data_IF_392247478280
#
_entry.id   IF_392247478280
#
_cell.length_a   1.000
_cell.length_b   1.000
_cell.length_c   1.000
_cell.angle_alpha   90.00
_cell.angle_beta   90.00
_cell.angle_gamma   90.00
#
_symmetry.space_group_name_H-M   'P 1'
#
loop_
_entity.id
_entity.type
_entity.pdbx_description
1 polymer ?
#
# COMPACT_ATOMS: atom_id res chain seq x y z
N UNK A 1 -16.15 11.90 -18.54
CA UNK A 1 -14.77 12.00 -18.09
C UNK A 1 -14.79 10.47 -17.33
N UNK A 2 -13.91 9.34 -17.58
CA UNK A 2 -13.51 8.70 -16.42
C UNK A 2 -13.40 9.08 -15.00
N UNK A 3 -14.55 8.82 -13.99
CA UNK A 3 -14.20 9.57 -12.42
C UNK A 3 -12.78 8.91 -12.09
N UNK A 4 -11.85 10.07 -11.35
CA UNK A 4 -10.87 9.74 -11.01
C UNK A 4 -11.12 9.78 -9.42
N UNK A 5 -10.53 8.86 -8.56
CA UNK A 5 -10.75 9.28 -7.40
C UNK A 5 -9.74 9.00 -6.31
N UNK A 6 -9.84 10.26 -5.55
CA UNK A 6 -8.80 10.33 -4.48
C UNK A 6 -8.54 8.96 -3.58
N UNK A 7 -7.09 8.82 -3.30
CA UNK A 7 -7.19 7.34 -2.19
C UNK A 7 -5.54 7.39 -1.36
N UNK A 8 -5.29 6.65 -0.59
CA UNK A 8 -4.22 6.44 0.37
C UNK A 8 -3.38 5.46 -0.57
N UNK A 9 -2.01 5.36 0.27
CA UNK A 9 -1.24 4.58 0.37
C UNK A 9 -0.61 4.03 1.47
N UNK A 10 -0.86 2.68 1.75
CA UNK A 10 -0.75 1.93 3.10
C UNK A 10 -0.95 2.56 4.35
N UNK A 11 0.03 3.41 5.15
CA UNK A 11 0.19 3.60 6.33
C UNK A 11 -0.04 4.71 6.46
N UNK A 12 -0.94 4.88 8.05
CA UNK A 12 -1.18 6.57 8.35
C UNK A 12 -0.81 6.69 9.42
N UNK A 13 -0.81 8.00 9.53
CA UNK A 13 0.21 8.19 11.27
C UNK A 13 -0.81 7.81 12.26
N UNK A 14 -0.45 7.27 13.62
CA UNK A 14 -1.35 7.49 14.84
C UNK A 14 -0.05 7.74 15.99
N UNK A 15 -1.01 8.39 16.90
CA UNK A 15 -0.11 8.02 18.24
C UNK A 15 -0.52 6.93 19.30
N UNK A 16 0.53 5.97 19.45
CA UNK A 16 -0.09 4.91 20.10
C UNK A 16 0.60 5.44 21.72
N UNK A 17 -0.54 5.45 22.80
CA UNK A 17 0.43 6.04 23.95
C UNK A 17 1.23 4.73 24.62
N UNK A 18 2.40 5.67 25.42
CA UNK A 18 3.54 4.75 25.51
C UNK A 18 2.65 3.74 27.10
N UNK A 19 2.16 3.91 27.62
CA UNK A 19 1.55 3.10 28.92
C UNK A 19 0.89 2.06 27.92
N UNK A 20 0.23 1.96 27.00
CA UNK A 20 -0.19 0.66 26.54
C UNK A 20 1.62 -0.15 25.29
N UNK A 21 2.09 0.71 25.25
CA UNK A 21 3.53 0.08 24.43
C UNK A 21 3.98 -0.83 25.31
N UNK A 22 4.08 0.01 26.91
CA UNK A 22 4.87 -0.49 27.92
C UNK A 22 3.96 -1.83 28.07
N UNK A 23 2.80 -2.07 28.51
CA UNK A 23 1.84 -2.98 29.10
C UNK A 23 1.99 -3.98 27.81
N UNK A 24 2.27 -3.98 26.54
CA UNK A 24 2.31 -4.61 25.63
C UNK A 24 3.84 -5.67 25.91
N UNK A 25 4.65 -4.49 26.19
CA UNK A 25 6.26 -5.31 25.89
C UNK A 25 6.18 -6.10 27.70
N UNK A 26 5.98 -5.28 28.77
CA UNK A 26 6.08 -6.03 29.98
C UNK A 26 5.28 -7.04 30.77
N UNK A 27 3.83 -6.69 30.38
CA UNK A 27 2.99 -7.82 30.62
C UNK A 27 2.40 -8.34 29.37
N UNK A 28 2.65 -8.72 28.50
CA UNK A 28 2.35 -9.33 27.34
C UNK A 28 0.27 -9.43 26.71
N UNK A 29 0.20 -7.72 27.10
CA UNK A 29 -1.06 -7.57 27.54
C UNK A 29 -1.48 -6.92 25.66
N UNK A 30 -2.54 -7.93 24.98
CA UNK A 30 -2.50 -7.08 23.87
C UNK A 30 -3.17 -5.63 24.30
N UNK A 31 -2.57 -5.20 22.59
CA UNK A 31 -3.37 -3.50 22.65
C UNK A 31 -4.35 -3.94 21.69
N UNK A 32 -4.91 -3.02 22.12
CA UNK A 32 -6.62 -2.74 21.33
C UNK A 32 -6.13 -1.81 20.31
N UNK A 33 -6.10 -2.23 19.38
CA UNK A 33 -5.84 -1.50 17.85
C UNK A 33 -6.78 -0.69 17.41
N UNK A 34 -7.88 -1.46 17.53
CA UNK A 34 -9.99 -0.64 16.96
C UNK A 34 -9.78 1.02 17.17
N UNK A 35 -8.82 1.44 18.46
CA UNK A 35 -8.82 2.70 18.56
C UNK A 35 -8.37 3.33 17.88
N UNK A 36 -6.97 3.03 17.34
CA UNK A 36 -6.13 3.55 16.93
C UNK A 36 -6.68 2.99 14.97
N UNK A 37 -6.77 2.19 14.62
CA UNK A 37 -7.63 2.01 13.12
C UNK A 37 -8.94 2.99 12.86
N UNK A 38 -9.54 3.18 14.33
CA UNK A 38 -10.99 4.13 14.25
C UNK A 38 -10.09 5.46 13.89
N UNK A 39 -9.07 5.89 14.83
CA UNK A 39 -8.62 7.18 14.68
C UNK A 39 -7.80 7.68 13.17
N UNK A 40 -7.20 6.40 12.53
CA UNK A 40 -6.67 6.69 11.43
C UNK A 40 -7.81 6.78 10.38
N UNK A 41 -8.94 5.78 10.26
CA UNK A 41 -9.92 5.85 9.63
C UNK A 41 -10.82 7.02 9.20
N UNK A 42 -11.49 7.94 10.72
CA UNK A 42 -11.93 8.70 10.90
C UNK A 42 -11.20 10.36 10.64
N UNK A 43 -9.46 10.31 10.41
CA UNK A 43 -9.65 11.15 9.91
C UNK A 43 -9.27 10.63 8.06
N UNK A 44 -9.06 10.13 7.60
CA UNK A 44 -9.05 10.09 6.12
C UNK A 44 -10.78 10.17 5.57
N UNK A 45 -11.77 9.48 6.29
CA UNK A 45 -13.11 9.99 6.01
C UNK A 45 -13.02 11.78 6.59
N UNK A 46 -12.19 12.01 7.25
CA UNK A 46 -12.74 13.44 7.59
C UNK A 46 -12.14 14.64 6.29
N UNK A 47 -11.11 13.89 5.98
CA UNK A 47 -10.25 15.09 4.68
C UNK A 47 -10.67 14.76 3.45
N UNK A 48 -11.75 14.00 3.16
CA UNK A 48 -13.04 13.99 1.69
C UNK A 48 -12.29 12.53 0.90
N UNK A 49 -10.96 11.67 1.60
CA UNK A 49 -10.66 10.91 0.46
C UNK A 49 -11.24 9.88 0.09
N UNK A 50 -11.71 9.46 -1.29
CA UNK A 50 -12.86 8.60 -1.76
C UNK A 50 -12.81 7.06 -1.31
N UNK A 51 -11.12 6.84 -1.12
CA UNK A 51 -10.80 4.91 -1.01
C UNK A 51 -9.79 5.24 0.29
N UNK A 52 -10.33 4.16 0.83
CA UNK A 52 -9.92 4.16 2.48
C UNK A 52 -8.85 2.85 2.88
N UNK A 53 -8.18 2.94 3.57
CA UNK A 53 -7.55 1.70 3.95
C UNK A 53 -7.48 1.76 5.80
N UNK A 54 -7.42 0.53 6.27
CA UNK A 54 -7.13 0.65 7.94
C UNK A 54 -5.84 1.11 8.33
N UNK A 55 -5.21 1.86 7.48
CA UNK A 55 -4.35 3.30 7.91
C UNK A 55 -2.70 1.65 8.25
N UNK A 56 -2.58 0.56 7.81
CA UNK A 56 -1.60 0.06 8.78
C UNK A 56 -1.32 -0.10 9.88
N UNK A 57 -1.89 0.41 10.59
CA UNK A 57 -1.84 1.01 12.11
C UNK A 57 -0.91 -0.12 13.01
N UNK A 58 -1.28 -1.48 12.77
CA UNK A 58 -1.04 -2.40 13.94
C UNK A 58 0.60 -2.77 14.19
N UNK A 59 0.66 -2.57 13.07
CA UNK A 59 2.16 -3.19 13.36
C UNK A 59 3.49 -2.67 11.79
N UNK A 60 4.57 -3.00 11.80
CA UNK A 60 5.26 -2.24 10.66
C UNK A 60 4.70 -3.13 9.52
N UNK A 61 4.24 -3.14 8.10
CA UNK A 61 3.64 -3.15 7.15
C UNK A 61 4.36 -4.83 6.79
N UNK A 62 5.32 -4.85 6.89
CA UNK A 62 6.18 -6.28 7.20
C UNK A 62 5.45 -7.08 7.78
N UNK A 63 5.64 -6.59 9.69
CA UNK A 63 5.34 -7.79 10.57
C UNK A 63 3.44 -7.72 10.99
N UNK A 64 2.70 -7.20 10.10
CA UNK A 64 1.27 -7.36 9.53
C UNK A 64 0.99 -9.18 9.51
N UNK A 65 1.57 -9.20 8.67
CA UNK A 65 1.87 -10.21 7.87
C UNK A 65 2.64 -11.77 8.64
N UNK A 66 3.82 -11.14 8.53
CA UNK A 66 4.64 -12.68 9.54
C UNK A 66 4.58 -13.07 10.42
N UNK A 67 3.82 -12.46 11.35
CA UNK A 67 3.23 -12.29 12.39
C UNK A 67 2.26 -13.53 12.74
N UNK A 68 1.48 -13.34 11.66
CA UNK A 68 0.46 -14.74 11.19
C UNK A 68 0.44 -15.66 10.62
N UNK A 69 1.94 -15.88 9.78
CA UNK A 69 2.01 -17.09 9.08
C UNK A 69 2.86 -18.17 9.57
N UNK A 70 2.73 -19.62 9.29
CA UNK A 70 3.59 -20.45 10.16
C UNK A 70 5.09 -20.06 9.17
N UNK A 71 6.11 -20.54 9.91
CA UNK A 71 7.71 -20.51 10.08
C UNK A 71 8.36 -19.68 10.22
N UNK A 72 7.48 -18.26 10.29
CA UNK A 72 7.95 -17.01 10.85
C UNK A 72 7.67 -16.81 12.45
N UNK A 73 9.05 -16.32 12.89
CA UNK A 73 9.06 -16.22 13.82
C UNK A 73 9.76 -14.27 14.28
N UNK A 74 8.90 -13.44 15.31
CA UNK A 74 9.50 -12.26 15.41
C UNK A 74 10.01 -12.15 16.69
N UNK A 75 11.59 -11.31 16.59
CA UNK A 75 12.10 -11.15 17.54
C UNK A 75 12.44 -9.13 17.18
N UNK A 76 14.08 -9.16 16.61
CA UNK A 76 14.29 -7.67 16.40
C UNK A 76 14.07 -7.54 15.05
N UNK A 77 13.33 -9.12 14.15
CA UNK A 77 13.20 -9.04 12.94
C UNK A 77 12.68 -10.11 12.87
N UNK A 78 11.87 -10.10 11.84
CA UNK A 78 11.25 -11.61 10.90
C UNK A 78 12.22 -12.57 10.80
N UNK A 79 12.53 -13.81 11.39
CA UNK A 79 13.48 -15.26 11.31
C UNK A 79 12.36 -15.91 10.63
N UNK A 80 12.88 -16.15 9.63
CA UNK A 80 11.90 -18.20 8.86
C UNK A 80 12.65 -18.93 9.59
N UNK A 81 12.29 -19.78 10.14
CA UNK A 81 12.73 -21.06 11.37
C UNK A 81 12.03 -22.16 10.83
N UNK A 82 11.08 -22.34 9.85
CA UNK A 82 10.19 -23.71 9.17
C UNK A 82 9.73 -23.03 7.82
N UNK A 83 9.11 -23.95 7.17
CA UNK A 83 8.20 -23.83 6.07
C UNK A 83 6.88 -22.40 5.93
N UNK A 84 7.17 -21.51 5.06
CA UNK A 84 6.34 -20.53 5.40
C UNK A 84 4.82 -21.16 4.65
N UNK A 85 3.76 -20.82 5.79
CA UNK A 85 2.43 -21.61 5.32
C UNK A 85 1.22 -20.46 5.72
N UNK A 86 0.84 -20.16 4.93
CA UNK A 86 -0.98 -19.43 5.66
C UNK A 86 -1.24 -20.26 6.75
N UNK A 87 -2.03 -19.44 7.59
CA UNK A 87 -2.25 -19.86 8.93
C UNK A 87 -3.41 -19.50 9.48
N UNK A 88 -4.74 -19.32 8.65
CA UNK A 88 -5.78 -18.09 8.63
C UNK A 88 -5.80 -16.96 8.57
N UNK A 89 -6.95 -16.02 8.87
CA UNK A 89 -7.08 -14.62 7.80
C UNK A 89 -5.89 -13.56 9.04
N UNK A 90 -5.45 -13.32 7.56
CA UNK A 90 -4.77 -12.14 8.61
C UNK A 90 -4.83 -10.63 9.23
N UNK A 91 -5.78 -9.85 8.13
CA UNK A 91 -6.20 -8.55 7.56
C UNK A 91 -7.72 -8.37 8.25
N UNK A 92 -8.52 -9.44 7.88
CA UNK A 92 -9.85 -9.74 7.47
C UNK A 92 -10.58 -8.86 8.65
N UNK A 93 -10.24 -9.05 10.02
CA UNK A 93 -10.53 -8.46 11.10
C UNK A 93 -10.95 -7.19 11.40
N UNK A 94 -9.43 -6.46 10.88
CA UNK A 94 -9.30 -5.03 10.60
C UNK A 94 -10.40 -4.83 9.67
N UNK A 95 -10.28 -5.37 8.04
CA UNK A 95 -11.53 -4.83 7.17
C UNK A 95 -12.63 -4.78 7.65
N UNK A 96 -13.27 -5.90 8.24
CA UNK A 96 -14.32 -5.71 8.32
C UNK A 96 -14.59 -5.03 9.42
N UNK A 97 -13.68 -4.37 10.36
CA UNK A 97 -13.94 -3.46 11.65
C UNK A 97 -13.93 -2.04 10.81
N UNK A 98 -13.00 -1.57 10.05
CA UNK A 98 -13.12 -0.54 9.20
C UNK A 98 -14.51 -0.57 7.98
N UNK A 99 -14.69 -1.58 7.42
CA UNK A 99 -15.94 -1.31 7.07
C UNK A 99 -17.10 -1.01 7.67
N UNK A 100 -17.19 -0.95 8.90
CA UNK A 100 -18.41 -0.58 9.96
C UNK A 100 -18.13 0.74 10.21
N UNK A 101 -17.13 1.64 9.76
CA UNK A 101 -16.72 2.56 10.37
C UNK A 101 -17.14 3.67 8.98
N UNK A 102 -16.93 3.35 8.22
CA UNK A 102 -16.56 3.91 6.58
C UNK A 102 -17.98 4.55 5.90
N UNK A 103 -18.45 5.45 5.48
CA UNK A 103 -19.79 5.54 4.75
C UNK A 103 -19.94 4.95 3.19
N UNK A 104 -21.03 4.54 3.17
CA UNK A 104 -21.43 3.55 2.00
C UNK A 104 -20.70 4.01 1.19
N UNK A 105 -20.81 5.25 0.57
CA UNK A 105 -19.92 5.85 -0.83
C UNK A 105 -18.28 5.96 -0.59
N UNK A 106 -18.15 5.38 0.60
CA UNK A 106 -16.29 5.30 0.17
C UNK A 106 -16.03 3.82 -0.08
N UNK A 107 -14.77 3.65 -0.70
CA UNK A 107 -14.19 2.08 -0.69
C UNK A 107 -13.07 1.85 0.01
N UNK A 108 -13.47 0.80 0.34
CA UNK A 108 -11.86 0.18 1.21
C UNK A 108 -11.20 -0.60 0.43
N UNK A 109 -9.51 -0.31 0.59
CA UNK A 109 -8.41 -0.98 0.36
C UNK A 109 -7.92 -2.09 0.99
N UNK A 110 -7.92 -3.31 1.21
CA UNK A 110 -7.44 -4.15 1.41
C UNK A 110 -5.69 -4.13 0.75
N UNK A 111 -4.63 -4.14 1.53
CA UNK A 111 -3.78 -4.25 1.67
C UNK A 111 -2.48 -5.53 1.56
N UNK A 112 -1.83 -5.60 0.81
CA UNK A 112 -0.77 -6.77 0.87
C UNK A 112 0.09 -6.53 1.04
N UNK A 113 1.29 -6.77 1.91
CA UNK A 113 2.92 -6.45 1.73
C UNK A 113 3.06 -7.51 0.57
N UNK A 114 4.26 -7.66 -0.47
CA UNK A 114 4.09 -8.03 -1.47
C UNK A 114 5.35 -9.19 -1.02
N UNK A 115 5.54 -10.33 -1.34
CA UNK A 115 6.12 -11.65 -1.21
C UNK A 115 7.74 -11.61 -1.66
N UNK A 116 8.46 -10.69 -2.35
CA UNK A 116 9.46 -10.35 -2.21
C UNK A 116 10.04 -9.38 -1.40
N UNK A 117 9.32 -8.37 -1.19
CA UNK A 117 9.15 -7.31 0.22
C UNK A 117 9.62 -8.11 1.52
N UNK A 118 8.37 -9.48 1.80
CA UNK A 118 8.68 -9.90 2.99
C UNK A 118 9.84 -11.21 2.68
N UNK A 119 10.45 -11.70 1.68
CA UNK A 119 11.44 -12.33 1.67
C UNK A 119 12.45 -11.59 1.85
N UNK A 120 13.00 -10.46 1.50
CA UNK A 120 14.71 -9.14 1.46
C UNK A 120 13.94 -8.61 2.87
N UNK A 121 12.98 -8.58 4.13
CA UNK A 121 13.35 -8.25 4.71
C UNK A 121 13.08 -8.85 6.19
N UNK A 122 12.90 -10.53 5.91
CA UNK A 122 12.96 -11.48 7.05
C UNK A 122 14.65 -11.98 6.96
N UNK A 123 15.17 -12.05 7.83
CA UNK A 123 16.27 -13.45 7.86
C UNK A 123 16.00 -14.90 7.57
N UNK A 124 16.56 -15.48 6.38
CA UNK A 124 16.13 -16.25 6.59
C UNK A 124 17.34 -17.71 6.98
N UNK A 125 16.90 -18.33 7.88
CA UNK A 125 17.45 -19.65 8.85
C UNK A 125 17.00 -21.06 8.32
N UNK A 126 15.92 -20.86 6.94
CA UNK A 126 15.40 -22.27 6.72
C UNK A 126 15.33 -22.98 5.59
N UNK A 127 15.41 -21.83 4.61
CA UNK A 127 15.30 -21.86 2.85
C UNK A 127 16.73 -22.06 2.78
N UNK A 128 17.42 -23.04 1.61
CA UNK A 128 18.42 -22.43 0.97
C UNK A 128 18.68 -21.69 -0.09
N UNK A 129 17.34 -21.21 -0.91
CA UNK A 129 17.14 -20.39 -1.92
C UNK A 129 15.82 -19.36 -1.49
N UNK A 130 16.30 -18.31 -1.71
CA UNK A 130 15.78 -16.85 -1.86
C UNK A 130 14.53 -17.16 -2.82
N UNK A 131 14.32 -17.91 -3.48
CA UNK A 131 13.04 -18.28 -4.55
C UNK A 131 12.30 -18.82 -3.91
N UNK A 132 12.60 -20.07 -3.43
CA UNK A 132 11.73 -20.75 -2.88
C UNK A 132 10.84 -20.53 -1.11
N UNK A 133 11.42 -19.48 -0.80
CA UNK A 133 11.19 -18.81 0.16
C UNK A 133 10.16 -17.88 -0.10
N UNK A 134 10.45 -16.72 -1.64
CA UNK A 134 9.48 -15.98 -2.31
C UNK A 134 8.51 -16.68 -2.83
N UNK A 135 8.47 -18.07 -3.08
CA UNK A 135 6.98 -18.61 -3.86
C UNK A 135 6.08 -19.20 -2.36
N UNK A 136 6.58 -19.67 -1.54
CA UNK A 136 5.68 -20.19 -0.28
C UNK A 136 5.69 -18.80 0.20
N UNK A 137 5.74 -17.55 0.35
CA UNK A 137 5.19 -16.30 0.48
C UNK A 137 3.89 -15.73 -0.45
N UNK A 138 3.88 -16.06 -1.69
CA UNK A 138 3.57 -15.80 -2.16
C UNK A 138 2.04 -16.77 -2.25
N UNK A 139 2.41 -17.81 -2.08
CA UNK A 139 1.43 -19.06 -1.80
C UNK A 139 0.11 -18.37 -0.65
N UNK A 140 1.16 -18.41 0.27
CA UNK A 140 0.06 -17.95 1.84
C UNK A 140 -0.33 -16.21 1.48
N UNK A 141 0.43 -15.42 1.00
CA UNK A 141 -0.43 -14.13 0.36
C UNK A 141 -1.79 -14.43 -0.71
N UNK A 142 -1.72 -15.11 -1.64
CA UNK A 142 -2.46 -15.80 -2.05
C UNK A 142 -4.05 -16.27 -1.64
N UNK A 143 -3.94 -17.21 -0.39
CA UNK A 143 -5.25 -17.53 0.35
C UNK A 143 -5.98 -16.47 0.97
N UNK A 144 -4.38 -15.18 1.51
CA UNK A 144 -4.91 -14.17 2.30
C UNK A 144 -5.97 -13.14 1.50
N UNK A 145 -5.75 -13.12 0.11
CA UNK A 145 -6.19 -12.36 -1.18
C UNK A 145 -7.55 -12.71 -1.33
N UNK A 146 -7.87 -14.09 -1.45
CA UNK A 146 -9.03 -14.83 -2.10
C UNK A 146 -10.24 -14.32 -0.86
N UNK A 147 -9.60 -14.31 0.42
CA UNK A 147 -10.76 -14.09 1.64
C UNK A 147 -10.85 -12.69 1.82
N UNK A 148 -9.89 -12.15 1.40
CA UNK A 148 -9.71 -10.25 1.78
C UNK A 148 -10.81 -9.62 0.44
N UNK A 149 -10.74 -10.04 -0.58
CA UNK A 149 -11.54 -9.86 -1.87
C UNK A 149 -12.47 -9.70 -1.60
N UNK A 150 -13.43 -10.46 -0.57
CA UNK A 150 -14.44 -10.53 -0.38
C UNK A 150 -14.86 -9.30 0.95
N UNK A 151 -14.09 -8.64 1.42
CA UNK A 151 -14.46 -7.38 2.45
C UNK A 151 -14.10 -5.96 1.71
N UNK A 152 -13.40 -6.26 0.70
CA UNK A 152 -12.70 -4.87 0.46
C UNK A 152 -12.84 -4.58 -1.16
N UNK A 153 -13.04 -3.37 -1.57
CA UNK A 153 -13.08 -2.96 -2.93
C UNK A 153 -11.88 -2.66 -3.86
N UNK A 154 -10.91 -3.15 -3.57
CA UNK A 154 -9.41 -3.69 -4.47
C UNK A 154 -8.69 -3.97 -3.56
N UNK A 155 -7.79 -4.93 -4.04
CA UNK A 155 -6.51 -4.95 -3.26
C UNK A 155 -5.32 -4.46 -3.82
N UNK A 156 -4.17 -4.12 -2.97
CA UNK A 156 -3.01 -2.83 -2.91
C UNK A 156 -1.91 -3.90 -2.53
N UNK A 157 -0.82 -4.43 -3.78
CA UNK A 157 0.14 -4.91 -3.29
C UNK A 157 1.28 -4.61 -3.28
N UNK A 158 2.14 -4.13 -1.77
CA UNK A 158 3.07 -3.60 -1.49
C UNK A 158 4.04 -3.72 -1.90
N UNK A 159 5.41 -3.55 -3.13
CA UNK A 159 6.06 -4.04 -3.08
C UNK A 159 7.27 -3.38 -3.53
N UNK A 160 7.74 -2.65 -1.98
CA UNK A 160 8.77 -1.50 -2.39
C UNK A 160 10.50 -1.71 -2.69
N UNK A 161 10.89 -3.11 -2.41
CA UNK A 161 12.08 -4.04 -2.91
C UNK A 161 12.22 -4.04 -4.30
N UNK A 162 10.99 -3.93 -5.17
CA UNK A 162 11.22 -4.04 -7.06
C UNK A 162 11.91 -2.81 -7.26
N UNK A 163 11.95 -1.91 -6.26
CA UNK A 163 12.76 -0.58 -6.32
C UNK A 163 14.59 -0.45 -6.86
N UNK A 164 14.52 -1.66 -6.23
CA UNK A 164 16.15 -2.18 -6.08
C UNK A 164 16.66 -2.91 -7.37
N UNK A 165 15.39 -3.74 -8.17
CA UNK A 165 15.42 -4.08 -9.29
C UNK A 165 14.47 -5.61 -9.53
N UNK A 166 13.43 -6.00 -9.95
CA UNK A 166 12.71 -6.90 -10.17
C UNK A 166 13.45 -8.29 -10.60
N UNK A 167 13.18 -8.89 -9.77
CA UNK A 167 14.13 -10.53 -9.90
C UNK A 167 13.29 -11.19 -11.23
N UNK A 168 14.26 -12.12 -12.36
CA UNK A 168 13.24 -12.81 -13.01
C UNK A 168 11.95 -13.85 -12.80
N UNK A 169 11.96 -13.74 -11.31
CA UNK A 169 10.53 -14.38 -11.10
C UNK A 169 9.83 -13.61 -10.35
N UNK A 170 9.76 -11.92 -10.04
CA UNK A 170 8.95 -11.18 -9.78
C UNK A 170 7.55 -11.15 -10.49
N UNK A 171 7.61 -11.15 -11.85
CA UNK A 171 6.43 -11.33 -12.63
C UNK A 171 5.52 -12.13 -11.90
N UNK A 172 6.08 -13.47 -11.79
CA UNK A 172 4.59 -14.82 -11.60
C UNK A 172 4.28 -14.54 -9.53
N UNK A 173 5.67 -14.16 -9.37
CA UNK A 173 5.05 -14.26 -7.73
C UNK A 173 3.66 -13.19 -7.55
N UNK A 174 3.63 -12.20 -7.92
CA UNK A 174 2.38 -10.99 -8.23
C UNK A 174 1.37 -12.01 -8.88
N UNK A 175 1.14 -12.40 -10.25
CA UNK A 175 0.33 -13.60 -10.96
C UNK A 175 -0.10 -14.61 -9.53
N UNK A 176 0.80 -15.15 -8.85
CA UNK A 176 0.28 -16.39 -8.27
C UNK A 176 -0.89 -15.56 -6.70
N UNK A 177 -0.81 -14.65 -6.54
CA UNK A 177 -1.55 -13.52 -5.56
C UNK A 177 -2.81 -12.88 -6.72
N UNK A 178 -2.54 -12.42 -7.45
CA UNK A 178 -3.73 -12.20 -8.15
C UNK A 178 -4.86 -12.58 -9.37
N UNK A 179 -4.13 -13.98 -9.38
CA UNK A 179 -4.83 -14.59 -10.74
C UNK A 179 -6.50 -14.84 -10.95
N UNK A 180 -6.47 -15.41 -9.17
CA UNK A 180 -7.81 -15.65 -8.92
C UNK A 180 -8.83 -14.46 -8.32
N UNK A 181 -8.53 -13.22 -8.29
CA UNK A 181 -9.19 -12.15 -7.55
C UNK A 181 -10.14 -11.47 -8.56
N UNK A 182 -11.06 -10.85 -8.82
CA UNK A 182 -12.30 -10.37 -9.25
C UNK A 182 -12.33 -9.13 -8.98
N UNK A 183 -11.79 -8.42 -8.17
CA UNK A 183 -11.78 -7.20 -7.78
C UNK A 183 -10.19 -6.39 -8.51
N UNK A 184 -10.44 -5.31 -8.53
CA UNK A 184 -9.50 -4.32 -8.97
C UNK A 184 -7.79 -4.51 -8.39
N UNK A 185 -6.60 -4.82 -8.55
CA UNK A 185 -5.27 -4.83 -8.18
C UNK A 185 -4.29 -3.70 -8.76
N UNK A 186 -3.92 -3.49 -7.67
CA UNK A 186 -2.75 -2.06 -7.82
C UNK A 186 -1.64 -2.90 -7.07
N UNK A 187 -0.56 -2.41 -7.83
CA UNK A 187 0.92 -2.73 -7.44
C UNK A 187 1.24 -1.18 -7.23
N UNK A 188 2.15 -1.07 -5.25
CA UNK A 188 2.47 -0.01 -5.38
C UNK A 188 3.73 -0.16 -4.76
N UNK A 189 4.76 0.42 -5.87
CA UNK A 189 6.10 0.35 -5.65
C UNK A 189 6.67 1.60 -5.63
N UNK A 190 7.70 2.21 -3.94
CA UNK A 190 8.24 3.23 -3.73
C UNK A 190 9.61 3.36 -4.50
N UNK A 191 9.93 4.33 -4.26
CA UNK A 191 11.17 4.52 -4.64
C UNK A 191 11.27 4.79 -6.29
N UNK A 192 12.63 5.09 -7.00
CA UNK A 192 12.56 5.22 -8.10
C UNK A 192 12.49 4.00 -9.31
N UNK A 193 11.69 4.02 -10.04
CA UNK A 193 11.53 2.88 -10.88
C UNK A 193 11.73 2.84 -12.62
N UNK A 194 12.28 4.20 -12.11
CA UNK A 194 12.68 4.74 -14.08
C UNK A 194 13.66 4.07 -14.83
N UNK A 195 14.42 3.38 -14.31
CA UNK A 195 15.38 2.10 -15.15
C UNK A 195 14.46 0.62 -15.37
N UNK A 196 13.25 0.21 -14.45
CA UNK A 196 12.40 -0.70 -14.90
C UNK A 196 10.83 -0.43 -15.09
N UNK A 197 10.80 0.19 -15.64
CA UNK A 197 9.95 0.85 -16.76
C UNK A 197 8.89 -0.23 -17.36
N UNK A 198 9.39 -0.66 -18.18
CA UNK A 198 9.18 -2.41 -19.62
C UNK A 198 8.69 -3.21 -17.93
N UNK A 199 9.42 -4.12 -17.02
CA UNK A 199 9.05 -4.89 -16.17
C UNK A 199 7.86 -3.86 -15.33
N UNK A 200 7.41 -3.30 -14.78
CA UNK A 200 6.69 -2.32 -13.81
C UNK A 200 5.12 -2.29 -15.14
N UNK A 201 5.61 -2.20 -16.09
CA UNK A 201 4.08 -2.46 -17.12
C UNK A 201 3.84 -3.27 -17.98
N UNK A 202 4.80 -4.68 -17.57
CA UNK A 202 4.48 -5.68 -18.06
C UNK A 202 4.08 -6.89 -16.76
N UNK A 203 3.86 -6.12 -15.28
CA UNK A 203 3.07 -6.69 -13.93
C UNK A 203 1.66 -6.78 -14.60
N UNK A 204 1.28 -8.08 -13.73
CA UNK A 204 -0.42 -8.70 -14.50
C UNK A 204 -1.36 -7.81 -12.80
N UNK A 205 -1.69 -6.82 -13.24
CA UNK A 205 -2.33 -5.84 -12.55
C UNK A 205 -2.98 -4.76 -12.97
N UNK A 206 -4.19 -4.30 -12.39
CA UNK A 206 -4.91 -3.60 -13.25
C UNK A 206 -4.35 -1.86 -13.30
N UNK A 207 -3.70 -1.56 -11.99
CA UNK A 207 -3.23 -0.27 -11.61
C UNK A 207 -1.81 0.11 -11.07
N UNK A 208 -1.39 0.87 -11.84
CA UNK A 208 0.22 1.08 -11.47
C UNK A 208 0.02 2.51 -10.14
N UNK A 209 0.56 2.19 -8.91
CA UNK A 209 1.40 3.12 -8.13
C UNK A 209 2.11 3.70 -7.82
N UNK A 210 3.35 4.80 -7.85
CA UNK A 210 4.33 5.27 -7.55
C UNK A 210 4.32 6.47 -7.46
N UNK A 211 5.72 6.93 -7.13
CA UNK A 211 6.36 8.18 -6.52
C UNK A 211 6.34 9.54 -6.99
N UNK A 212 5.63 9.58 -8.04
CA UNK A 212 5.57 10.73 -9.21
C UNK A 212 5.77 12.33 -8.72
N UNK A 213 5.55 12.81 -7.59
CA UNK A 213 5.82 13.71 -6.86
C UNK A 213 7.15 13.72 -6.39
N UNK A 214 7.84 12.64 -5.59
CA UNK A 214 9.03 12.86 -4.37
C UNK A 214 9.97 12.25 -5.95
N UNK A 215 9.50 12.18 -6.93
CA UNK A 215 10.55 11.40 -8.08
C UNK A 215 9.80 11.67 -9.95
N UNK A 216 10.39 13.37 -9.96
CA UNK A 216 9.68 13.89 -11.15
C UNK A 216 10.50 13.40 -12.32
N UNK A 217 11.12 12.34 -12.29
CA UNK A 217 12.03 11.70 -13.74
C UNK A 217 11.18 10.67 -13.95
N UNK A 218 10.58 10.37 -12.87
CA UNK A 218 9.39 9.52 -13.53
C UNK A 218 8.34 9.41 -14.51
N UNK A 219 7.52 10.70 -14.40
CA UNK A 219 6.92 10.97 -15.94
C UNK A 219 7.66 11.12 -17.15
N UNK A 220 8.73 11.91 -17.06
CA UNK A 220 9.78 11.51 -18.29
C UNK A 220 10.01 9.96 -18.70
N UNK A 221 10.49 9.16 -17.60
CA UNK A 221 10.16 8.13 -18.41
C UNK A 221 9.39 6.73 -18.54
N UNK A 222 7.91 7.37 -17.82
CA UNK A 222 7.10 6.79 -18.75
C UNK A 222 6.80 7.06 -19.48
N UNK A 223 6.79 7.93 -19.81
CA UNK A 223 6.37 9.08 -21.57
C UNK A 223 7.21 8.47 -22.80
N UNK A 224 8.16 7.76 -22.40
CA UNK A 224 8.60 6.90 -23.25
C UNK A 224 7.71 5.39 -23.93
N UNK A 225 6.93 5.10 -23.02
CA UNK A 225 6.35 3.67 -23.36
C UNK A 225 4.97 4.16 -23.59
N UNK A 226 3.86 3.05 -24.13
CA UNK A 226 3.09 3.12 -24.43
C UNK A 226 2.26 2.52 -22.70
N UNK A 227 1.82 3.73 -22.68
CA UNK A 227 0.58 3.35 -21.44
C UNK A 227 -0.55 2.53 -21.56
N UNK A 228 -0.91 1.03 -20.95
CA UNK A 228 -1.54 0.29 -21.36
C UNK A 228 -2.56 0.30 -19.77
N UNK A 229 -2.06 0.41 -18.86
CA UNK A 229 -3.07 0.00 -17.35
C UNK A 229 -3.27 1.73 -16.38
N UNK A 230 -4.28 1.32 -15.98
CA UNK A 230 -4.73 2.43 -15.22
C UNK A 230 -3.43 3.39 -14.16
N UNK A 231 -2.98 4.40 -13.66
CA UNK A 231 -2.42 5.34 -13.01
C UNK A 231 -3.26 5.78 -11.82
N UNK A 232 -2.30 5.34 -10.83
CA UNK A 232 -2.12 5.86 -9.30
C UNK A 232 -1.20 7.10 -9.34
N UNK A 233 -1.64 8.15 -9.40
CA UNK A 233 -0.66 9.32 -9.59
C UNK A 233 -0.12 9.43 -7.80
N UNK A 234 0.70 9.32 -7.99
CA UNK A 234 1.49 9.75 -6.78
C UNK A 234 1.70 11.46 -6.85
N UNK A 235 0.85 11.80 -5.95
CA UNK A 235 0.72 13.53 -6.37
C UNK A 235 1.23 14.92 -5.02
N UNK A 236 1.03 13.76 -3.53
CA UNK A 236 1.93 14.92 -2.62
C UNK A 236 3.05 13.85 -2.42
N UNK A 237 3.80 14.35 -1.32
CA UNK A 237 4.84 13.80 -0.86
C UNK A 237 5.05 12.92 0.51
N UNK A 238 5.58 12.23 0.75
CA UNK A 238 5.27 11.49 2.01
C UNK A 238 6.92 11.43 2.54
N UNK A 239 7.47 12.08 2.23
CA UNK A 239 9.34 11.77 2.69
C UNK A 239 9.70 13.48 3.49
N UNK A 240 8.30 13.87 3.41
CA UNK A 240 9.03 14.82 4.31
C UNK A 240 7.54 16.06 4.56
N UNK A 241 7.79 17.07 5.75
CA UNK A 241 6.79 17.49 6.37
C UNK A 241 5.97 18.85 5.93
N UNK A 242 6.11 19.38 4.84
CA UNK A 242 5.80 20.26 4.13
C UNK A 242 4.66 20.37 3.45
N UNK A 243 3.64 20.80 4.04
CA UNK A 243 2.20 20.15 2.96
C UNK A 243 2.04 21.13 1.92
N UNK A 244 1.98 20.47 0.49
CA UNK A 244 1.86 21.08 -0.75
C UNK A 244 0.64 22.14 -1.07
N UNK A 245 0.34 23.30 -1.50
CA UNK A 245 -0.67 23.73 -1.77
C UNK A 245 -2.00 23.30 -2.65
N UNK A 246 -2.85 23.82 -2.69
CA UNK A 246 -3.70 23.31 -3.64
C UNK A 246 -3.08 23.24 -5.73
N UNK A 247 -2.50 24.42 -5.42
CA UNK A 247 -2.15 24.62 -6.72
C UNK A 247 -0.72 23.76 -7.01
N UNK A 248 -0.08 23.65 -6.55
CA UNK A 248 1.20 23.26 -6.73
C UNK A 248 0.56 21.61 -6.44
N UNK A 249 -0.50 20.94 -6.66
CA UNK A 249 -0.97 19.54 -6.55
C UNK A 249 -1.72 19.67 -7.97
N UNK A 250 -2.35 20.53 -8.38
CA UNK A 250 -2.95 21.15 -9.19
C UNK A 250 -1.66 21.02 -10.66
N UNK A 251 -0.89 21.91 -10.46
CA UNK A 251 0.23 21.54 -11.39
C UNK A 251 0.98 20.51 -11.61
N UNK A 252 1.04 20.01 -11.00
CA UNK A 252 1.45 17.83 -10.86
C UNK A 252 0.76 17.90 -11.70
N UNK A 253 -0.86 17.35 -11.11
CA UNK A 253 -1.71 16.38 -12.00
C UNK A 253 -1.79 17.12 -13.03
N UNK A 254 -1.33 18.09 -13.78
CA UNK A 254 -1.61 18.28 -14.97
C UNK A 254 -0.26 17.68 -15.83
N UNK A 255 0.66 18.23 -15.43
CA UNK A 255 1.78 17.21 -15.99
C UNK A 255 1.70 15.79 -15.63
N UNK A 256 1.09 15.00 -15.15
CA UNK A 256 0.89 13.89 -14.81
C UNK A 256 -0.73 13.87 -16.10
N UNK A 257 -1.47 14.17 -16.23
CA UNK A 257 -2.26 14.27 -17.72
C UNK A 257 -1.52 14.87 -19.00
N UNK A 258 -0.61 15.49 -19.32
CA UNK A 258 0.27 15.14 -20.29
C UNK A 258 0.86 14.40 -20.62
N UNK A 259 1.39 12.84 -19.33
CA UNK A 259 1.50 11.83 -19.51
C UNK A 259 1.23 10.60 -19.81
N UNK A 260 0.06 10.58 -18.87
CA UNK A 260 -0.66 9.42 -19.00
C UNK A 260 -2.49 9.46 -19.37
N UNK A 261 -2.52 11.06 -19.76
CA UNK A 261 -4.05 11.05 -20.06
C UNK A 261 -5.06 10.48 -19.14
N UNK A 262 -6.05 9.51 -20.03
CA UNK A 262 -6.84 9.31 -19.27
C UNK A 262 -7.16 7.78 -18.73
N UNK A 263 -5.40 7.38 -18.37
CA UNK A 263 -5.10 6.14 -18.08
C UNK A 263 -4.96 6.77 -16.29
N UNK A 264 -5.13 8.08 -15.74
CA UNK A 264 -5.20 8.01 -14.61
C UNK A 264 -6.71 8.02 -13.86
N UNK A 265 -6.50 6.84 -13.45
CA UNK A 265 -7.85 6.69 -12.65
C UNK A 265 -7.74 7.15 -11.04
N UNK A 266 -6.15 7.26 -10.21
CA UNK A 266 -6.48 7.32 -8.60
C UNK A 266 -5.36 8.42 -8.68
N UNK A 267 -5.39 9.79 -7.62
CA UNK A 267 -4.80 10.27 -6.67
C UNK A 267 -4.32 10.34 -5.63
N UNK A 268 -3.29 9.55 -5.21
CA UNK A 268 -2.61 9.50 -3.92
C UNK A 268 -1.23 10.45 -3.41
N UNK A 269 -1.17 9.91 -2.22
CA UNK A 269 0.36 10.32 -1.79
C UNK A 269 1.36 9.19 -2.30
N UNK A 270 2.43 9.87 -2.77
CA UNK A 270 3.73 9.66 -3.06
C UNK A 270 3.52 7.84 -2.34
N UNK A 271 3.51 7.52 -1.30
CA UNK A 271 3.51 6.20 -0.55
C UNK A 271 2.48 6.45 0.65
N UNK A 272 3.23 5.74 1.67
CA UNK A 272 2.35 5.85 3.12
C UNK A 272 2.69 6.86 3.87
N UNK A 273 2.27 7.43 5.28
CA UNK A 273 1.97 9.29 5.60
C UNK A 273 2.70 8.50 7.14
N UNK A 274 2.47 6.94 7.47
CA UNK A 274 2.93 6.94 9.07
C UNK A 274 4.18 8.08 9.42
N UNK A 275 5.57 8.05 8.67
CA UNK A 275 6.48 8.58 9.22
C UNK A 275 6.09 10.34 9.52
N UNK A 276 5.41 10.82 8.92
CA UNK A 276 4.63 12.34 8.97
C UNK A 276 4.01 12.38 10.64
N UNK A 277 4.03 14.00 10.98
CA UNK A 277 3.10 14.41 11.98
C UNK A 277 1.83 14.62 11.36
N UNK A 278 0.56 13.58 12.33
CA UNK A 278 -0.45 13.54 11.99
C UNK A 278 -1.76 14.30 11.28
N UNK A 279 -0.91 16.10 12.06
CA UNK A 279 -1.85 16.99 11.07
C UNK A 279 -1.31 17.25 9.59
N UNK A 280 -0.19 16.92 9.41
CA UNK A 280 0.34 17.24 8.00
C UNK A 280 -0.08 16.10 7.26
N UNK A 281 -0.13 15.02 7.47
CA UNK A 281 -0.79 13.37 6.73
C UNK A 281 -2.23 14.37 6.64
N UNK A 282 -2.84 14.93 7.57
CA UNK A 282 -4.17 15.14 7.18
C UNK A 282 -4.48 16.14 6.63
N UNK A 283 -3.94 17.46 6.67
CA UNK A 283 -3.88 18.58 5.45
C UNK A 283 -3.41 18.20 4.36
N UNK A 284 -1.71 17.36 4.12
CA UNK A 284 -1.85 16.68 2.81
C UNK A 284 -3.34 16.43 1.74
N UNK A 285 -3.73 14.81 2.96
CA UNK A 285 -4.93 14.78 2.11
C UNK A 285 -5.99 15.52 1.74
N UNK A 286 -6.52 16.13 2.53
CA UNK A 286 -7.58 17.39 2.35
C UNK A 286 -7.00 18.12 1.00
N UNK A 287 -5.51 18.59 0.91
CA UNK A 287 -5.51 19.58 -0.60
C UNK A 287 -5.28 19.09 -1.56
N UNK A 288 -4.75 17.37 -1.56
CA UNK A 288 -5.07 16.15 -2.62
C UNK A 288 -6.61 16.50 -2.91
N UNK A 289 -7.50 16.08 -2.17
CA UNK A 289 -8.92 16.56 -2.22
C UNK A 289 -9.57 16.91 -3.06
N UNK A 290 -8.91 18.47 -2.36
CA UNK A 290 -9.82 20.07 -3.21
C UNK A 290 -8.87 19.61 -4.38
N UNK A 291 -7.83 19.32 -4.79
CA UNK A 291 -7.21 19.26 -5.90
C UNK A 291 -7.32 18.61 -6.86
N UNK A 292 -7.47 17.31 -6.83
CA UNK A 292 -8.69 16.10 -7.45
C UNK A 292 -10.08 16.81 -7.77
N UNK A 293 -10.84 17.50 -7.09
CA UNK A 293 -12.03 18.09 -7.09
C UNK A 293 -12.17 19.42 -8.49
N UNK A 294 -10.89 20.34 -8.12
CA UNK A 294 -10.75 20.97 -9.44
C UNK A 294 -10.24 20.65 -10.57
N UNK A 295 -9.89 19.85 -10.48
CA UNK A 295 -9.40 18.94 -12.35
C UNK A 295 -10.52 18.05 -12.53
N UNK A 296 -10.80 17.46 -11.83
CA UNK A 296 -11.31 16.40 -12.21
C UNK A 296 -13.50 16.07 -11.65
N UNK A 297 -13.80 17.44 -10.85
CA UNK A 297 -15.10 17.45 -10.38
C UNK A 297 -15.81 17.72 -11.10
#
# INVERSE_FOLDING_TARGET
MKKVKTTVIGSYPVKVENMELMGGYFNQAEISWDKYIKSAVNDMVKTGVEMISDGQTRDPFVNIFTRKLKGCRIRDRTEIVDKVEYNGPITIKDQKYVRGLIPEDRQLIGLITGPYTLTNSSVDLFYKDEKELAFDFAYALKQEAQILQKHVDMISIDEPFFSMGIPEYGKELIKIITKDLSCPKRIHICGDVSKIVPEVLDMPVDILSHEFKGSPKLLDAFKQYKITKNICLGSVRSDNSRVESVSEIIDHINKGIDVFDDMISQLAPDCGQRMLPRNVAFEKLKNLVKAGEKVYG
#
